data_IF_439125618746
#
_entry.id   IF_439125618746
#
_cell.length_a   1.000
_cell.length_b   1.000
_cell.length_c   1.000
_cell.angle_alpha   90.00
_cell.angle_beta   90.00
_cell.angle_gamma   90.00
#
_symmetry.space_group_name_H-M   'P 1'
#
loop_
_entity.id
_entity.type
_entity.pdbx_description
1 polymer ?
#
# COMPACT_ATOMS: atom_id res chain seq x y z
N UNK A 1 9.61 -4.01 -1.32
CA UNK A 1 8.79 -4.24 -2.62
C UNK A 1 7.64 -4.54 -2.39
N UNK A 2 7.38 -5.52 -1.97
CA UNK A 2 6.73 -6.68 -1.42
C UNK A 2 5.16 -5.52 -0.87
N UNK A 3 5.46 -5.12 0.28
CA UNK A 3 4.47 -4.28 0.72
C UNK A 3 4.24 -2.91 -0.13
N UNK A 4 5.30 -2.28 -1.06
CA UNK A 4 5.42 -0.75 -1.79
C UNK A 4 4.46 -1.39 -3.03
N UNK A 5 4.41 -2.48 -3.09
CA UNK A 5 2.94 -2.59 -4.28
C UNK A 5 1.73 -3.48 -3.45
N UNK A 6 1.68 -3.64 -2.18
CA UNK A 6 0.72 -4.04 -1.35
C UNK A 6 -0.07 -2.33 -1.36
N UNK A 7 0.51 -1.21 -0.89
CA UNK A 7 0.08 -0.26 -0.96
C UNK A 7 -0.25 0.56 -1.77
N UNK A 8 0.37 0.41 -3.41
CA UNK A 8 -0.70 0.44 -4.73
C UNK A 8 -1.34 -0.23 -4.48
N UNK A 9 -1.72 -1.44 -4.34
CA UNK A 9 -2.87 -2.65 -5.14
C UNK A 9 -4.13 -1.61 -3.98
N UNK A 10 -3.71 -1.22 -2.39
CA UNK A 10 -4.66 -1.01 -1.65
C UNK A 10 -5.10 0.52 -2.46
N UNK A 11 -4.03 1.31 -2.67
CA UNK A 11 -4.46 2.46 -3.23
C UNK A 11 -5.33 2.18 -4.03
N UNK A 12 -5.45 1.82 -5.32
CA UNK A 12 -6.05 0.97 -5.99
C UNK A 12 -7.29 0.46 -5.75
N UNK A 13 -7.47 0.16 -5.15
CA UNK A 13 -8.71 -0.96 -5.04
C UNK A 13 -9.69 0.09 -3.95
N UNK A 14 -8.95 1.25 -3.67
CA UNK A 14 -9.99 2.27 -2.88
C UNK A 14 -10.50 3.09 -3.56
N UNK A 15 -9.76 3.81 -4.17
CA UNK A 15 -9.86 4.33 -5.35
C UNK A 15 -11.39 3.62 -6.34
N UNK A 16 -11.21 2.58 -6.79
CA UNK A 16 -12.09 1.75 -7.57
C UNK A 16 -13.27 1.54 -6.58
N UNK A 17 -13.31 1.03 -5.75
CA UNK A 17 -14.68 1.12 -4.51
C UNK A 17 -15.20 2.29 -3.88
N UNK A 18 -14.41 3.09 -4.08
CA UNK A 18 -15.11 4.86 -3.33
C UNK A 18 -14.91 5.38 -4.48
N UNK A 19 -14.92 5.74 -5.60
CA UNK A 19 -14.85 6.75 -6.43
C UNK A 19 -15.85 8.11 -6.40
N UNK A 20 -16.71 7.54 -5.78
CA UNK A 20 -18.01 8.82 -5.28
C UNK A 20 -17.63 9.30 -3.93
N UNK A 21 -17.15 8.96 -3.42
CA UNK A 21 -16.82 9.55 -1.90
C UNK A 21 -15.78 9.61 -1.50
N UNK A 22 -15.71 11.36 -0.66
CA UNK A 22 -14.49 11.28 0.21
C UNK A 22 -14.44 11.04 1.12
N UNK A 23 -13.31 10.02 1.25
CA UNK A 23 -13.36 9.49 2.78
C UNK A 23 -11.45 9.53 2.66
N UNK A 24 -11.52 9.44 3.98
CA UNK A 24 -9.50 9.40 3.98
C UNK A 24 -9.56 7.87 3.67
N UNK A 25 -7.85 7.73 3.58
CA UNK A 25 -7.79 6.40 3.48
C UNK A 25 -6.26 6.53 4.48
N UNK A 26 -6.58 5.30 5.44
CA UNK A 26 -5.71 5.01 6.35
C UNK A 26 -4.81 3.51 5.86
N UNK A 27 -3.19 3.82 5.67
CA UNK A 27 -2.52 2.31 5.09
C UNK A 27 -1.58 1.98 6.62
N UNK A 28 -2.07 1.08 6.64
CA UNK A 28 -1.61 0.04 8.01
C UNK A 28 -0.26 -1.08 7.35
N UNK A 29 1.20 -0.74 8.34
CA UNK A 29 2.04 -1.85 7.67
C UNK A 29 3.20 -1.68 8.86
N UNK A 30 4.19 -2.63 8.21
CA UNK A 30 4.95 -3.06 9.78
C UNK A 30 6.55 -2.68 9.19
N UNK A 31 6.91 -2.55 8.00
CA UNK A 31 8.47 -1.56 7.56
C UNK A 31 8.42 -0.40 7.98
N UNK A 32 9.32 -0.46 9.16
CA UNK A 32 9.73 1.36 9.06
C UNK A 32 10.38 1.76 7.76
N UNK A 33 11.53 1.06 7.16
CA UNK A 33 12.16 0.81 6.38
C UNK A 33 11.06 2.06 5.10
N UNK A 34 9.69 1.08 4.93
CA UNK A 34 8.75 1.69 3.50
C UNK A 34 8.13 3.02 4.10
N UNK A 35 8.01 3.37 5.30
CA UNK A 35 7.45 4.51 6.00
C UNK A 35 8.62 5.62 5.90
N UNK A 36 9.64 5.40 6.13
CA UNK A 36 11.14 6.53 5.93
C UNK A 36 11.21 6.55 4.48
N UNK A 37 11.03 5.56 3.39
CA UNK A 37 10.70 6.04 2.05
C UNK A 37 9.59 6.82 1.43
N UNK A 38 8.80 6.69 2.16
CA UNK A 38 7.55 7.37 2.00
C UNK A 38 7.58 8.88 2.13
N UNK A 39 7.82 8.84 3.71
CA UNK A 39 8.07 10.29 4.14
C UNK A 39 9.33 11.09 3.50
N UNK A 40 10.27 10.54 3.55
CA UNK A 40 11.89 10.98 2.68
C UNK A 40 11.94 10.63 1.28
N UNK A 41 11.90 11.22 0.34
CA UNK A 41 11.72 11.12 -0.92
C UNK A 41 13.76 10.38 -1.58
N UNK A 42 14.23 11.49 -0.53
CA UNK A 42 16.16 11.57 -0.42
C UNK A 42 16.53 10.05 -0.21
N UNK A 43 15.80 9.22 0.75
CA UNK A 43 15.98 7.66 0.90
C UNK A 43 15.37 6.52 0.05
N UNK A 44 14.44 7.40 -0.72
CA UNK A 44 13.99 6.41 -1.70
C UNK A 44 15.11 5.28 -2.97
N UNK A 45 15.11 4.08 -3.16
CA UNK A 45 15.99 3.72 -4.41
C UNK A 45 15.49 4.05 -5.35
N UNK A 46 16.12 4.21 -6.41
CA UNK A 46 16.37 4.65 -7.48
C UNK A 46 15.57 3.42 -8.22
N UNK A 47 15.63 2.41 -8.00
CA UNK A 47 14.93 1.16 -8.86
C UNK A 47 13.89 0.94 -8.64
N UNK A 48 13.18 1.47 -7.69
CA UNK A 48 11.37 1.60 -7.00
C UNK A 48 11.12 3.09 -7.30
N UNK A 49 11.89 4.03 -8.44
CA UNK A 49 11.15 4.92 -9.37
C UNK A 49 9.36 5.11 -9.27
N UNK A 50 9.54 3.70 -10.32
CA UNK A 50 8.60 3.97 -11.31
C UNK A 50 7.21 3.59 -10.22
N UNK A 51 7.52 2.58 -9.16
CA UNK A 51 6.37 2.24 -8.27
C UNK A 51 6.15 3.30 -7.22
N UNK A 52 7.09 3.90 -6.92
CA UNK A 52 6.52 5.26 -6.21
C UNK A 52 5.97 6.42 -6.99
N UNK A 53 6.65 6.84 -8.26
CA UNK A 53 4.99 7.63 -9.10
C UNK A 53 3.88 6.82 -9.25
N UNK A 54 3.78 5.93 -9.52
CA UNK A 54 2.51 4.95 -9.75
C UNK A 54 1.66 5.26 -8.01
N UNK A 55 2.33 5.23 -7.28
CA UNK A 55 1.58 5.19 -5.74
C UNK A 55 1.60 6.79 -5.53
N UNK A 56 1.97 7.33 -6.20
CA UNK A 56 2.07 9.23 -6.21
C UNK A 56 1.10 9.49 -6.16
N UNK A 57 0.94 8.79 -7.71
CA UNK A 57 -0.29 9.60 -9.00
C UNK A 57 -1.98 8.96 -8.50
N UNK A 58 -1.73 7.52 -7.73
CA UNK A 58 -2.97 6.97 -7.48
C UNK A 58 -3.11 7.71 -6.11
N UNK A 59 -2.53 7.85 -5.44
CA UNK A 59 -2.65 9.22 -4.43
C UNK A 59 -3.10 10.52 -4.56
N UNK A 60 -3.17 11.28 -5.92
CA UNK A 60 -3.72 12.48 -6.57
C UNK A 60 -4.86 12.37 -6.32
N UNK A 61 -6.05 11.46 -6.00
CA UNK A 61 -7.19 11.11 -6.23
C UNK A 61 -8.56 10.63 -4.68
N UNK A 62 -7.18 10.84 -3.85
CA UNK A 62 -8.28 10.70 -2.66
C UNK A 62 -7.72 12.18 -1.74
N UNK A 63 -8.57 12.18 -0.70
CA UNK A 63 -8.94 13.54 -0.12
C UNK A 63 -7.74 13.44 0.69
N UNK A 64 -7.60 12.42 1.86
CA UNK A 64 -6.64 12.34 2.66
C UNK A 64 -5.78 11.06 2.69
N UNK A 65 -4.62 10.44 2.46
CA UNK A 65 -4.13 9.18 3.21
C UNK A 65 -3.10 9.68 4.34
N UNK A 66 -3.02 8.73 5.18
CA UNK A 66 -1.94 8.57 6.17
C UNK A 66 -1.67 7.31 6.29
N UNK A 67 -0.40 7.03 6.01
CA UNK A 67 0.46 5.93 6.50
C UNK A 67 0.68 5.62 7.76
N UNK A 68 0.74 4.73 8.52
CA UNK A 68 0.40 4.26 10.04
C UNK A 68 1.40 3.03 9.96
N UNK A 69 2.52 3.03 10.61
CA UNK A 69 3.60 1.96 11.09
C UNK A 69 2.63 1.04 12.28
N UNK A 70 2.32 -0.15 11.84
CA UNK A 70 1.64 -0.74 13.17
C UNK A 70 2.14 -2.25 13.67
N UNK A 71 2.56 -2.62 14.61
CA UNK A 71 3.17 -4.04 15.43
C UNK A 71 2.84 -5.18 14.69
N UNK A 72 3.81 -5.93 13.83
CA UNK A 72 3.32 -7.13 13.33
C UNK A 72 2.02 -7.46 13.47
N UNK A 73 1.96 -7.69 15.03
CA UNK A 73 0.28 -8.33 15.35
C UNK A 73 -0.85 -8.02 15.21
N UNK A 74 -0.91 -6.95 14.57
CA UNK A 74 -2.19 -6.20 14.28
C UNK A 74 -2.68 -6.42 13.09
N UNK A 75 -1.29 -6.95 12.00
CA UNK A 75 -1.75 -6.81 10.53
C UNK A 75 -1.71 -8.46 9.91
N UNK A 76 -2.24 -9.27 11.13
CA UNK A 76 -1.91 -10.79 10.60
C UNK A 76 -3.05 -11.52 9.46
N UNK A 77 -4.12 -10.50 8.89
CA UNK A 77 -5.21 -10.90 8.27
C UNK A 77 -4.21 -10.68 6.87
N UNK A 78 -3.62 -9.28 6.25
CA UNK A 78 -2.82 -8.95 5.04
C UNK A 78 -1.54 -10.06 5.11
N UNK A 79 -1.01 -10.47 6.32
CA UNK A 79 0.26 -11.37 6.03
C UNK A 79 -0.71 -12.78 5.88
N UNK A 80 -1.65 -13.04 6.46
CA UNK A 80 -2.36 -14.49 5.81
C UNK A 80 -2.67 -14.44 4.14
N UNK A 81 -3.40 -13.83 3.91
CA UNK A 81 -3.41 -12.96 2.61
C UNK A 81 -1.78 -13.23 1.62
N UNK A 82 -1.33 -12.44 1.85
CA UNK A 82 0.07 -12.66 1.31
C UNK A 82 0.92 -13.72 1.35
N UNK A 83 0.95 -14.36 2.45
CA UNK A 83 0.89 -16.39 2.49
C UNK A 83 0.40 -16.76 1.53
N UNK A 84 -0.87 -16.75 1.85
CA UNK A 84 -1.81 -17.84 0.81
C UNK A 84 -1.56 -17.24 -1.10
N UNK A 85 -1.11 -15.87 -1.28
CA UNK A 85 -1.16 -15.57 -2.54
C UNK A 85 0.65 -16.31 -2.94
N UNK A 86 1.40 -16.39 -2.18
CA UNK A 86 2.86 -16.98 -2.59
C UNK A 86 2.78 -17.95 -2.86
N UNK A 87 1.39 -18.99 -2.79
CA UNK A 87 1.17 -20.54 -3.26
C UNK A 87 0.39 -20.39 -4.84
N UNK A 88 -0.48 -18.86 -5.23
CA UNK A 88 -1.22 -18.99 -6.38
C UNK A 88 0.33 -18.26 -7.38
N UNK A 89 -0.49 -18.58 -9.03
CA UNK A 89 0.42 -18.18 -10.01
C UNK A 89 -0.32 -17.39 -10.20
N UNK A 90 -1.10 -16.61 -9.94
CA UNK A 90 -1.52 -14.97 -10.57
C UNK A 90 -2.19 -14.23 -9.05
N UNK A 91 -1.86 -13.02 -9.73
CA UNK A 91 -2.22 -11.90 -8.81
C UNK A 91 -3.63 -11.88 -8.36
N UNK A 92 -4.15 -11.29 -7.08
CA UNK A 92 -5.51 -11.24 -6.69
C UNK A 92 -5.48 -9.96 -5.91
N UNK A 93 -6.60 -9.48 -6.10
CA UNK A 93 -7.20 -8.32 -5.18
C UNK A 93 -8.21 -9.13 -4.26
N UNK A 94 -8.12 -8.61 -3.43
CA UNK A 94 -9.14 -9.04 -1.74
C UNK A 94 -9.64 -7.70 -1.04
N UNK A 95 -10.74 -7.35 -0.54
CA UNK A 95 -11.39 -6.65 -0.13
C UNK A 95 -12.46 -6.81 1.16
N UNK A 96 -12.69 -6.50 2.10
CA UNK A 96 -13.48 -7.07 3.22
C UNK A 96 -15.04 -6.03 3.77
#
# INVERSE_FOLDING_TARGET
>A
MVELMAIKVAIEMFSSLFHKVQLPLIIEFDLNTVSNWLKYRSLRPWLLRKLFAEIEDGSRHIVEIQFAVTNHKKNGMAETLAKASMSRKNFFKAAW
#
